data_IF_352942901445
#
_entry.id   IF_352942901445
#
_cell.length_a   1.000
_cell.length_b   1.000
_cell.length_c   1.000
_cell.angle_alpha   90.00
_cell.angle_beta   90.00
_cell.angle_gamma   90.00
#
_symmetry.space_group_name_H-M   'P 1'
#
loop_
_entity.id
_entity.type
_entity.pdbx_description
1 polymer ?
#
# COMPACT_ATOMS: atom_id res chain seq x y z
N UNK A 1 -5.40 -23.20 2.00
CA UNK A 1 -6.10 -21.77 2.54
C UNK A 1 -5.56 -20.50 1.68
N UNK A 2 -6.28 -19.47 1.11
CA UNK A 2 -5.64 -18.61 0.60
C UNK A 2 -6.25 -17.67 1.15
N UNK A 3 -5.26 -16.44 1.82
CA UNK A 3 -5.46 -15.43 2.22
C UNK A 3 -4.49 -14.30 1.42
N UNK A 4 -6.02 -13.10 1.84
CA UNK A 4 -5.04 -11.94 0.91
C UNK A 4 -4.52 -10.27 2.87
N UNK A 5 -3.23 -9.86 2.56
CA UNK A 5 -3.20 -9.08 3.67
C UNK A 5 -2.11 -7.77 2.81
N UNK A 6 -1.97 -7.36 3.47
CA UNK A 6 -1.15 -6.19 3.41
C UNK A 6 0.11 -6.51 4.33
N UNK A 7 1.06 -5.85 3.94
CA UNK A 7 2.86 -5.95 4.38
C UNK A 7 3.48 -4.61 4.88
N UNK A 8 3.90 -4.31 5.64
CA UNK A 8 4.98 -2.72 5.34
C UNK A 8 6.44 -3.47 5.39
N UNK A 9 7.51 -2.83 4.77
CA UNK A 9 8.94 -3.19 4.90
C UNK A 9 9.56 -1.88 5.41
N UNK A 10 10.27 -2.34 5.88
CA UNK A 10 11.41 -1.19 6.57
C UNK A 10 12.15 -0.60 5.44
N UNK A 11 13.26 -0.39 6.47
CA UNK A 11 15.03 0.54 5.49
C UNK A 11 15.41 -0.95 5.41
N UNK A 12 15.86 -2.20 6.24
CA UNK A 12 16.68 -3.04 6.66
C UNK A 12 16.06 -4.00 5.87
N UNK A 13 14.79 -4.00 5.48
CA UNK A 13 14.35 -4.69 4.13
C UNK A 13 13.23 -5.54 5.05
N UNK A 14 12.82 -5.66 5.92
CA UNK A 14 12.42 -6.58 7.56
C UNK A 14 11.01 -6.20 6.92
N UNK A 15 10.15 -7.35 6.70
CA UNK A 15 8.74 -7.62 6.47
C UNK A 15 7.97 -7.63 7.63
N UNK A 16 6.80 -6.59 7.77
CA UNK A 16 6.06 -6.88 9.02
C UNK A 16 4.18 -6.60 8.48
N UNK A 17 3.75 -7.93 9.43
CA UNK A 17 2.42 -7.82 8.42
C UNK A 17 1.85 -6.47 9.48
N UNK A 18 1.04 -5.82 8.24
CA UNK A 18 0.29 -4.43 8.74
C UNK A 18 -1.22 -4.84 9.77
N UNK A 19 -1.66 -4.46 10.54
CA UNK A 19 -2.76 -4.46 11.42
C UNK A 19 -3.94 -4.10 10.61
N UNK A 20 -5.25 -4.42 11.15
CA UNK A 20 -6.35 -4.52 10.09
C UNK A 20 -6.70 -2.87 9.95
N UNK A 21 -6.75 -2.24 11.36
CA UNK A 21 -6.84 -0.87 10.98
C UNK A 21 -6.02 0.36 10.06
N UNK A 22 -5.14 -0.31 10.21
CA UNK A 22 -4.32 0.17 9.01
C UNK A 22 -4.64 0.07 7.77
N UNK A 23 -4.79 -1.08 7.26
CA UNK A 23 -5.29 -1.79 5.94
C UNK A 23 -6.98 -0.83 5.54
N UNK A 24 -7.72 -1.46 6.54
CA UNK A 24 -9.09 -0.55 6.49
C UNK A 24 -10.42 -0.40 7.67
N UNK A 25 -10.37 -1.72 8.20
CA UNK A 25 -11.35 -1.71 9.43
C UNK A 25 -10.73 -2.24 10.53
N UNK A 26 -11.44 -2.09 11.75
CA UNK A 26 -10.30 -3.13 13.13
C UNK A 26 -10.41 -4.70 12.42
N UNK A 27 -11.79 -4.70 11.73
CA UNK A 27 -11.96 -6.11 11.58
C UNK A 27 -10.94 -7.31 11.16
N UNK A 28 -10.52 -7.81 10.90
CA UNK A 28 -9.11 -9.10 10.66
C UNK A 28 -9.78 -9.26 9.30
N UNK A 29 -11.00 -10.10 9.13
CA UNK A 29 -11.35 -10.65 7.88
C UNK A 29 -12.09 -9.33 7.03
N UNK A 30 -12.75 -8.64 7.29
CA UNK A 30 -12.80 -6.94 6.29
C UNK A 30 -11.46 -6.66 5.78
N UNK A 31 -10.72 -6.68 6.55
CA UNK A 31 -9.23 -6.20 5.96
C UNK A 31 -8.59 -6.98 4.75
N UNK A 32 -8.88 -8.52 4.99
CA UNK A 32 -8.73 -9.53 4.06
C UNK A 32 -9.42 -9.32 2.67
N UNK A 33 -10.58 -9.58 3.45
CA UNK A 33 -11.35 -9.25 1.84
C UNK A 33 -11.32 -7.74 0.88
N UNK A 34 -10.66 -6.73 2.14
CA UNK A 34 -10.84 -5.39 1.35
C UNK A 34 -9.19 -5.79 0.40
N UNK A 35 -8.01 -6.38 0.82
CA UNK A 35 -7.26 -6.75 -0.16
C UNK A 35 -7.67 -7.64 -1.25
N UNK A 36 -7.97 -8.64 -0.79
CA UNK A 36 -8.84 -9.68 -2.02
C UNK A 36 -9.56 -8.78 -3.13
N UNK A 37 -10.52 -8.03 -2.57
CA UNK A 37 -11.43 -7.20 -3.24
C UNK A 37 -10.50 -6.78 -4.50
N UNK A 38 -9.27 -5.41 -3.82
CA UNK A 38 -8.19 -4.94 -4.57
C UNK A 38 -7.70 -5.29 -5.82
N UNK A 39 -7.03 -6.81 -5.27
CA UNK A 39 -6.19 -7.85 -6.17
C UNK A 39 -7.05 -8.32 -7.03
N UNK A 40 -8.35 -8.27 -6.85
CA UNK A 40 -9.54 -8.81 -7.48
C UNK A 40 -9.79 -7.54 -9.16
N UNK A 41 -10.02 -7.26 -8.56
CA UNK A 41 -10.38 -5.34 -9.11
C UNK A 41 -8.92 -4.75 -10.36
N UNK A 42 -8.12 -5.21 -9.80
CA UNK A 42 -6.71 -5.18 -11.26
C UNK A 42 -5.88 -3.64 -10.51
N UNK A 43 -4.96 -3.35 -11.07
CA UNK A 43 -4.12 -2.55 -10.81
C UNK A 43 -4.39 -1.11 -10.17
N UNK A 44 -5.32 -0.53 -10.82
CA UNK A 44 -5.78 0.94 -9.97
C UNK A 44 -6.89 0.67 -9.26
N UNK A 45 -7.21 -0.43 -8.71
CA UNK A 45 -7.86 -0.85 -7.76
C UNK A 45 -6.74 -1.21 -6.38
N UNK A 46 -5.87 -1.60 -7.04
CA UNK A 46 -4.04 -1.94 -5.85
C UNK A 46 -3.74 -1.15 -5.89
N UNK A 47 -3.34 0.28 -6.54
CA UNK A 47 -2.99 1.62 -6.53
C UNK A 47 -3.71 2.11 -5.11
N UNK A 48 -4.99 2.28 -5.85
CA UNK A 48 -5.33 3.33 -4.79
C UNK A 48 -5.58 2.55 -3.12
N UNK A 49 -5.44 1.17 -2.97
CA UNK A 49 -5.76 0.93 -1.46
C UNK A 49 -4.43 0.93 -1.21
N UNK A 50 -3.02 0.64 -1.80
CA UNK A 50 -1.60 0.69 -1.41
C UNK A 50 -1.45 2.34 -0.98
N UNK A 51 -1.69 3.15 -1.64
CA UNK A 51 -1.34 4.53 -1.67
C UNK A 51 -2.04 4.86 -0.28
N UNK A 52 -3.60 4.41 0.28
CA UNK A 52 -4.43 4.99 1.20
C UNK A 52 -3.66 3.98 2.39
N UNK A 53 -3.21 3.08 2.31
CA UNK A 53 -2.30 2.61 3.22
C UNK A 53 -1.24 3.05 3.55
N UNK A 54 -0.27 3.46 2.79
CA UNK A 54 1.26 4.00 2.51
C UNK A 54 0.72 5.44 3.67
N UNK A 55 -0.20 6.48 3.10
CA UNK A 55 -0.94 7.83 3.57
C UNK A 55 -1.03 7.66 5.03
N UNK A 56 -1.88 6.31 5.60
CA UNK A 56 -2.16 6.30 7.04
C UNK A 56 -1.12 5.81 8.02
N UNK A 57 -0.23 4.99 7.20
CA UNK A 57 1.45 4.85 7.68
C UNK A 57 2.19 5.98 7.74
N UNK A 58 2.49 6.77 6.85
CA UNK A 58 3.40 7.79 7.15
C UNK A 58 3.00 8.94 8.46
N UNK A 59 1.60 9.12 8.33
CA UNK A 59 1.32 9.45 10.31
C UNK A 59 0.81 8.96 10.65
N UNK A 60 1.68 7.59 11.29
CA UNK A 60 1.26 6.86 12.27
C UNK A 60 3.00 6.65 12.69
N UNK A 61 3.31 6.97 14.03
CA UNK A 61 4.32 6.88 14.66
C UNK A 61 4.74 5.58 14.83
N UNK A 62 4.27 4.70 15.44
CA UNK A 62 4.33 3.13 15.56
C UNK A 62 4.78 2.44 14.03
N UNK A 63 4.65 3.27 12.75
CA UNK A 63 4.95 2.65 11.39
C UNK A 63 6.15 3.54 10.73
N UNK A 64 7.11 4.64 11.41
CA UNK A 64 7.59 5.48 10.92
C UNK A 64 8.68 5.01 9.99
N UNK A 65 9.28 3.67 10.89
CA UNK A 65 10.61 2.83 10.03
C UNK A 65 9.69 2.21 8.53
N UNK A 66 8.61 2.42 8.20
CA UNK A 66 8.21 1.92 6.74
C UNK A 66 8.31 2.57 5.82
N UNK A 67 9.51 1.96 4.88
CA UNK A 67 9.67 2.63 3.37
C UNK A 67 8.62 2.28 2.04
N UNK A 68 7.99 0.79 2.23
CA UNK A 68 7.26 0.58 1.49
C UNK A 68 5.99 0.01 2.10
N UNK A 69 5.04 -0.48 1.35
CA UNK A 69 3.68 -1.43 1.21
C UNK A 69 3.57 -2.20 0.56
N UNK A 70 3.50 -3.55 0.69
CA UNK A 70 2.60 -4.37 -0.01
C UNK A 70 1.68 -5.43 0.09
N UNK A 71 0.91 -5.50 -1.25
CA UNK A 71 -0.37 -6.17 -1.12
C UNK A 71 -0.19 -7.36 -1.59
N UNK A 72 -0.44 -8.33 -0.68
CA UNK A 72 0.05 -9.47 -0.45
C UNK A 72 -1.07 -10.88 -0.70
N UNK A 73 -0.81 -11.79 -1.75
CA UNK A 73 -1.91 -13.14 -1.84
C UNK A 73 -0.75 -14.16 -1.43
N UNK A 74 -1.03 -15.27 -0.90
CA UNK A 74 -0.61 -16.46 0.06
C UNK A 74 -1.44 -17.48 0.23
N UNK A 75 -1.19 -18.81 -0.07
CA UNK A 75 -1.13 -20.23 0.60
C UNK A 75 -1.16 -20.76 1.78
N UNK A 76 -1.63 -20.97 2.46
CA UNK A 76 -1.37 -21.73 3.90
C UNK A 76 -1.55 -23.17 3.67
N UNK A 77 -1.14 -23.70 4.28
CA UNK A 77 -1.53 -25.37 5.03
C UNK A 77 -2.39 -24.85 6.21
N UNK A 78 -3.38 -25.30 6.30
CA UNK A 78 -4.12 -25.43 8.03
C UNK A 78 -3.47 -26.32 8.93
N UNK A 79 -2.94 -27.37 8.71
CA UNK A 79 -2.72 -28.20 9.23
C UNK A 79 -0.77 -27.46 9.77
N UNK A 80 -0.08 -26.95 8.51
CA UNK A 80 1.29 -26.76 8.84
C UNK A 80 0.93 -25.57 10.16
N UNK A 81 -0.18 -24.45 9.57
CA UNK A 81 0.14 -23.50 10.21
C UNK A 81 -0.04 -23.42 11.76
N UNK A 82 -0.71 -24.59 12.35
CA UNK A 82 -0.79 -25.07 13.40
C UNK A 82 0.19 -25.29 14.26
N UNK A 83 0.75 -26.64 13.59
CA UNK A 83 1.92 -27.85 13.56
C UNK A 83 3.23 -26.64 14.37
N UNK A 84 3.59 -25.89 12.82
CA UNK A 84 4.74 -25.43 12.41
C UNK A 84 4.82 -23.66 12.84
N UNK A 85 3.66 -23.19 12.94
CA UNK A 85 3.69 -21.53 12.77
C UNK A 85 3.34 -21.16 11.51
N UNK A 86 3.16 -19.71 11.29
CA UNK A 86 2.36 -18.61 10.15
C UNK A 86 3.05 -18.98 8.84
N UNK A 87 4.08 -19.40 8.41
CA UNK A 87 4.81 -19.13 7.43
C UNK A 87 3.62 -19.73 6.23
N UNK A 88 3.61 -19.73 4.61
CA UNK A 88 3.46 -19.64 4.20
C UNK A 88 3.97 -20.45 2.60
N UNK A 89 3.00 -21.48 2.30
CA UNK A 89 3.44 -22.44 1.67
C UNK A 89 4.12 -21.56 0.42
N UNK A 90 2.88 -20.53 -0.17
CA UNK A 90 3.50 -19.97 -0.99
C UNK A 90 2.99 -18.35 -0.85
N UNK A 91 3.71 -17.13 -1.32
CA UNK A 91 3.50 -15.82 -1.07
C UNK A 91 4.11 -15.01 -2.81
N UNK A 92 3.10 -14.59 -2.85
CA UNK A 92 3.18 -13.77 -4.28
C UNK A 92 2.94 -12.20 -3.65
N UNK A 93 3.25 -11.35 -3.82
CA UNK A 93 3.54 -9.94 -3.84
C UNK A 93 2.61 -9.52 -5.15
N UNK A 94 1.16 -9.08 -5.06
CA UNK A 94 0.39 -8.75 -6.14
C UNK A 94 0.92 -7.08 -6.16
N UNK A 95 1.22 -5.97 -5.59
CA UNK A 95 1.85 -4.88 -5.48
C UNK A 95 2.23 -3.93 -4.76
N UNK A 96 2.83 -3.07 -4.81
CA UNK A 96 3.80 -2.54 -4.32
C UNK A 96 3.85 -1.07 -4.16
N UNK A 97 4.10 -0.15 -3.18
CA UNK A 97 4.02 1.40 -3.49
C UNK A 97 4.75 2.11 -1.62
N UNK A 98 5.55 3.07 -2.30
CA UNK A 98 7.06 3.50 -1.35
C UNK A 98 5.50 4.70 -0.27
N UNK A 99 6.39 4.27 1.08
CA UNK A 99 5.55 5.07 1.96
C UNK A 99 6.29 6.85 2.06
N UNK A 100 5.55 7.73 2.18
CA UNK A 100 6.56 8.84 1.82
C UNK A 100 6.62 9.18 3.21
N UNK A 101 8.27 9.16 3.39
CA UNK A 101 8.55 9.75 4.99
C UNK A 101 8.40 11.05 5.25
N UNK A 102 8.11 11.21 6.48
CA UNK A 102 7.87 12.97 6.57
C UNK A 102 8.96 14.32 6.47
N UNK A 103 10.23 13.94 6.00
CA UNK A 103 11.21 14.54 5.71
C UNK A 103 11.32 15.24 4.29
N UNK A 104 10.73 14.18 3.42
CA UNK A 104 10.75 14.29 1.92
C UNK A 104 8.91 14.90 0.97
N UNK A 105 8.49 15.64 2.13
CA UNK A 105 6.92 16.02 1.26
C UNK A 105 7.44 17.64 0.56
N UNK A 106 8.32 18.30 0.63
CA UNK A 106 8.23 19.31 0.13
C UNK A 106 9.14 19.72 -1.25
N UNK A 107 9.82 18.85 -1.87
CA UNK A 107 10.66 18.29 -2.91
C UNK A 107 10.19 18.08 -4.20
N UNK A 108 8.57 17.66 -4.12
CA UNK A 108 8.17 17.05 -5.04
C UNK A 108 6.51 17.64 -5.76
N UNK A 109 6.73 18.85 -5.65
CA UNK A 109 5.63 19.66 -6.23
C UNK A 109 5.74 19.58 -7.61
N UNK A 110 5.02 19.30 -8.58
CA UNK A 110 4.91 19.47 -9.73
C UNK A 110 5.31 20.79 -10.53
N UNK A 111 5.97 21.82 -10.94
CA UNK A 111 5.88 22.62 -11.36
C UNK A 111 4.90 23.21 -12.33
N UNK A 112 3.90 23.73 -11.60
CA UNK A 112 2.92 24.22 -12.81
C UNK A 112 3.23 24.80 -13.90
N UNK A 113 3.21 24.45 -14.82
CA UNK A 113 3.72 24.96 -16.38
C UNK A 113 2.99 26.54 -16.81
N UNK A 114 3.71 27.17 -17.27
CA UNK A 114 2.97 28.54 -17.81
C UNK A 114 1.86 28.55 -18.37
N UNK A 115 0.95 28.66 -17.86
CA UNK A 115 0.25 29.25 -19.05
C UNK A 115 0.07 30.06 -19.92
N UNK A 116 0.19 29.68 -21.46
CA UNK A 116 0.84 30.47 -22.56
C UNK A 116 -0.16 31.34 -22.77
N UNK A 117 -0.50 32.55 -22.45
CA UNK A 117 -1.61 33.63 -22.59
C UNK A 117 -1.75 34.24 -24.45
N UNK A 118 -2.50 33.51 -24.92
CA UNK A 118 -2.72 33.36 -26.02
C UNK A 118 -3.11 34.82 -26.42
N UNK A 119 -2.43 35.78 -26.88
CA UNK A 119 -2.12 36.92 -27.26
C UNK A 119 -3.40 36.78 -28.52
N UNK A 120 -4.74 36.90 -28.75
CA UNK A 120 -5.76 37.78 -29.75
C UNK A 120 -5.44 38.84 -29.52
N UNK A 121 -4.46 39.29 -30.59
CA UNK A 121 -4.47 40.42 -31.14
C UNK A 121 -5.95 41.48 -31.42
N UNK A 122 -6.23 42.68 -31.08
CA UNK A 122 -7.40 43.52 -32.27
C UNK A 122 -6.64 44.03 -32.96
N UNK A 123 -7.65 43.98 -34.32
CA UNK A 123 -8.11 45.47 -34.94
C UNK A 123 -7.37 45.27 -36.06
N UNK A 124 -7.75 46.15 -37.55
CA UNK A 124 -8.91 47.24 -37.82
C UNK A 124 -10.14 46.50 -37.72
#
# INVERSE_FOLDING_TARGET
MRLFFAEGIDAEGTRHRLPPRLVATEEVMQAAATVRRAVRSGRAAMGRLCASIADRAARSAEHASLVEIALVEARFDPVAYFVRGPEPEERRVAHRCAVASAGNAEADAPEAKPRRRRRRGGEP
#
